data_IF_305759295466
#
_entry.id   IF_305759295466
#
_cell.length_a   1.000
_cell.length_b   1.000
_cell.length_c   1.000
_cell.angle_alpha   90.00
_cell.angle_beta   90.00
_cell.angle_gamma   90.00
#
_symmetry.space_group_name_H-M   'P 1'
#
loop_
_entity.id
_entity.type
_entity.pdbx_description
1 polymer ?
#
# COMPACT_ATOMS: atom_id res chain seq x y z
N UNK A 1 -11.65 -28.83 -0.45
CA UNK A 1 -12.02 -28.07 1.47
C UNK A 1 -12.98 -29.55 1.90
N UNK A 2 -12.42 -29.72 2.21
CA UNK A 2 -13.30 -31.26 3.20
C UNK A 2 -14.54 -31.10 4.19
N UNK A 3 -15.50 -31.80 3.95
CA UNK A 3 -17.24 -31.48 5.05
C UNK A 3 -16.49 -31.30 6.53
N UNK A 4 -15.83 -31.79 7.03
CA UNK A 4 -15.27 -31.93 8.21
C UNK A 4 -14.68 -30.37 8.24
N UNK A 5 -14.09 -29.86 7.78
CA UNK A 5 -13.42 -28.32 7.74
C UNK A 5 -14.66 -27.56 7.22
N UNK A 6 -15.55 -27.77 6.44
CA UNK A 6 -16.79 -27.06 6.53
C UNK A 6 -17.51 -27.23 7.64
N UNK A 7 -18.02 -27.76 8.59
CA UNK A 7 -18.62 -28.08 9.72
C UNK A 7 -18.07 -27.04 10.74
N UNK A 8 -16.96 -27.18 10.51
CA UNK A 8 -15.53 -26.69 11.75
C UNK A 8 -15.78 -24.53 11.38
N UNK A 9 -15.12 -24.35 10.02
CA UNK A 9 -15.63 -23.38 9.83
C UNK A 9 -17.38 -22.81 10.18
N UNK A 10 -18.25 -23.48 9.57
CA UNK A 10 -19.65 -23.27 10.03
C UNK A 10 -20.04 -22.92 11.28
N UNK A 11 -19.36 -23.99 12.19
CA UNK A 11 -19.59 -23.50 13.53
C UNK A 11 -18.70 -22.16 14.49
N UNK A 12 -17.58 -22.03 13.30
CA UNK A 12 -17.00 -20.98 14.28
C UNK A 12 -17.82 -19.73 14.10
N UNK A 13 -18.21 -18.71 12.34
CA UNK A 13 -18.72 -18.24 12.04
C UNK A 13 -19.81 -18.02 13.11
N UNK A 14 -20.50 -18.80 12.99
CA UNK A 14 -21.72 -18.64 13.56
C UNK A 14 -21.88 -17.95 15.26
N UNK A 15 -20.57 -18.59 16.04
CA UNK A 15 -20.06 -18.13 17.43
C UNK A 15 -19.79 -16.54 17.55
N UNK A 16 -18.94 -16.38 16.22
CA UNK A 16 -18.41 -15.43 16.17
C UNK A 16 -20.05 -14.27 15.98
N UNK A 17 -20.39 -14.76 15.37
CA UNK A 17 -22.20 -13.70 14.42
C UNK A 17 -22.44 -13.88 16.07
N UNK A 18 -23.12 -14.40 16.56
CA UNK A 18 -23.79 -14.77 18.08
C UNK A 18 -23.01 -13.80 18.66
N UNK A 19 -22.02 -13.95 19.21
CA UNK A 19 -21.32 -12.95 19.58
C UNK A 19 -21.24 -11.43 19.94
N UNK A 20 -21.81 -11.27 18.57
CA UNK A 20 -21.78 -9.51 18.29
C UNK A 20 -23.49 -9.15 18.30
N UNK A 21 -24.23 -10.21 18.33
CA UNK A 21 -25.63 -10.01 18.46
C UNK A 21 -26.28 -10.01 16.96
N UNK A 22 -25.82 -10.39 15.49
CA UNK A 22 -25.84 -10.16 14.62
C UNK A 22 -27.16 -11.28 14.43
N UNK A 23 -27.93 -10.81 13.61
CA UNK A 23 -29.24 -11.86 12.89
C UNK A 23 -28.44 -12.14 11.73
N UNK A 24 -28.76 -13.65 10.84
CA UNK A 24 -28.62 -14.07 9.62
C UNK A 24 -28.51 -12.76 8.71
N UNK A 25 -29.72 -12.53 8.51
CA UNK A 25 -30.42 -11.00 7.61
C UNK A 25 -28.97 -9.96 7.96
N UNK A 26 -29.01 -9.63 9.00
CA UNK A 26 -28.16 -7.93 9.28
C UNK A 26 -26.47 -8.85 8.59
N UNK A 27 -26.13 -10.02 9.20
CA UNK A 27 -24.95 -10.40 8.54
C UNK A 27 -24.56 -10.09 7.10
N UNK A 28 -25.81 -10.88 6.53
CA UNK A 28 -26.12 -11.17 5.13
C UNK A 28 -25.87 -9.59 4.37
N UNK A 29 -26.93 -8.81 4.98
CA UNK A 29 -26.90 -7.36 4.64
C UNK A 29 -25.45 -6.06 4.87
N UNK A 30 -25.13 -6.46 5.41
CA UNK A 30 -23.74 -5.72 5.67
C UNK A 30 -22.75 -6.31 5.02
N UNK A 31 -22.45 -7.83 4.41
CA UNK A 31 -22.01 -8.67 3.54
C UNK A 31 -22.00 -8.23 2.15
N UNK A 32 -22.87 -8.02 1.92
CA UNK A 32 -23.79 -7.30 0.34
C UNK A 32 -23.52 -8.62 -1.15
N UNK A 33 -22.44 -9.93 -0.53
CA UNK A 33 -22.21 -10.45 -1.54
C UNK A 33 -23.13 -11.59 -1.57
N UNK A 34 -23.88 -11.46 -0.59
CA UNK A 34 -24.38 -13.07 0.01
C UNK A 34 -25.78 -13.25 0.38
N UNK A 35 -26.85 -13.91 0.56
CA UNK A 35 -28.01 -13.69 1.06
C UNK A 35 -28.05 -14.32 2.25
N UNK A 36 -28.98 -14.02 3.28
CA UNK A 36 -29.37 -14.47 4.95
C UNK A 36 -28.83 -16.36 4.46
N UNK A 37 -30.19 -16.76 3.81
CA UNK A 37 -29.86 -18.42 3.34
C UNK A 37 -28.21 -18.80 3.09
N UNK A 38 -27.31 -17.72 2.04
CA UNK A 38 -26.46 -18.44 2.02
C UNK A 38 -25.26 -18.60 3.87
N UNK A 39 -25.81 -17.72 4.15
CA UNK A 39 -25.28 -17.43 5.99
C UNK A 39 -25.79 -18.79 6.94
N UNK A 40 -27.15 -18.83 6.57
CA UNK A 40 -27.55 -20.25 7.18
C UNK A 40 -27.17 -21.88 6.74
N UNK A 41 -27.08 -21.88 5.10
CA UNK A 41 -25.95 -22.97 4.94
C UNK A 41 -24.92 -22.88 5.26
N UNK A 42 -23.62 -21.72 5.50
CA UNK A 42 -23.05 -21.76 5.55
C UNK A 42 -22.71 -22.35 7.48
N UNK A 43 -23.51 -21.55 8.42
CA UNK A 43 -23.47 -22.13 9.47
C UNK A 43 -23.55 -23.42 10.18
N UNK A 44 -24.56 -24.30 9.01
CA UNK A 44 -25.07 -25.61 8.90
C UNK A 44 -24.11 -26.30 8.86
N UNK A 45 -22.82 -25.89 8.14
CA UNK A 45 -21.77 -26.18 7.33
C UNK A 45 -22.18 -27.16 6.03
N UNK A 46 -23.09 -26.91 5.68
CA UNK A 46 -23.61 -27.18 4.28
C UNK A 46 -23.19 -27.06 3.09
N UNK A 47 -22.57 -25.80 2.86
CA UNK A 47 -21.99 -24.67 2.41
C UNK A 47 -20.57 -24.15 2.61
N UNK A 48 -19.23 -24.53 1.92
CA UNK A 48 -18.55 -24.11 2.21
C UNK A 48 -18.13 -22.40 1.72
N UNK A 49 -18.37 -21.48 2.35
CA UNK A 49 -17.64 -19.98 2.08
C UNK A 49 -16.21 -20.31 0.88
N UNK A 50 -16.96 -19.46 -0.37
CA UNK A 50 -15.62 -18.98 -0.75
C UNK A 50 -14.65 -18.37 -0.21
N UNK A 51 -13.78 -18.50 -0.34
CA UNK A 51 -12.14 -17.62 0.45
C UNK A 51 -12.75 -16.45 0.56
N UNK A 52 -13.07 -15.27 -0.94
CA UNK A 52 -13.57 -13.31 -0.50
C UNK A 52 -14.83 -13.66 0.47
N UNK A 53 -15.54 -14.67 0.60
CA UNK A 53 -17.01 -14.67 1.56
C UNK A 53 -16.41 -14.97 3.10
N UNK A 54 -15.39 -15.76 2.83
CA UNK A 54 -15.09 -16.14 4.31
C UNK A 54 -14.49 -15.01 5.36
N UNK A 55 -13.59 -13.80 4.02
CA UNK A 55 -12.58 -12.87 4.69
C UNK A 55 -14.35 -11.81 4.93
N UNK A 56 -14.84 -11.45 3.95
CA UNK A 56 -15.82 -10.92 4.27
C UNK A 56 -16.87 -10.76 5.60
N UNK A 57 -17.30 -12.16 5.92
CA UNK A 57 -17.66 -12.44 7.05
C UNK A 57 -16.88 -12.28 8.23
N UNK A 58 -15.53 -12.58 8.36
CA UNK A 58 -14.81 -12.35 9.37
C UNK A 58 -14.40 -10.93 9.83
N UNK A 59 -14.49 -10.39 8.35
CA UNK A 59 -14.37 -8.65 8.63
C UNK A 59 -15.34 -8.44 9.54
N UNK A 60 -17.20 -8.53 9.06
CA UNK A 60 -17.98 -7.84 9.99
C UNK A 60 -17.97 -8.47 11.36
N UNK A 61 -17.50 -9.68 11.40
CA UNK A 61 -17.28 -10.38 12.96
C UNK A 61 -15.87 -9.92 13.42
N UNK A 62 -15.23 -8.72 13.19
CA UNK A 62 -13.79 -8.61 13.94
C UNK A 62 -12.88 -9.28 14.13
N UNK A 63 -13.27 -10.73 13.45
CA UNK A 63 -11.93 -11.87 13.63
C UNK A 63 -10.95 -11.82 12.07
N UNK A 64 -9.78 -12.32 12.55
CA UNK A 64 -8.85 -12.50 11.16
C UNK A 64 -9.72 -13.63 10.33
N UNK A 65 -10.00 -14.18 9.18
CA UNK A 65 -9.84 -15.00 8.16
C UNK A 65 -8.98 -15.85 8.07
N UNK A 66 -7.64 -15.46 7.81
CA UNK A 66 -6.61 -16.71 7.74
C UNK A 66 -6.82 -17.65 8.87
N UNK A 67 -6.55 -16.66 10.00
CA UNK A 67 -6.57 -17.36 11.74
C UNK A 67 -7.32 -18.72 11.77
N UNK A 68 -9.19 -18.11 11.23
CA UNK A 68 -9.97 -18.79 11.64
C UNK A 68 -9.89 -19.96 10.37
N UNK A 69 -9.54 -20.13 9.15
CA UNK A 69 -9.57 -20.89 8.27
C UNK A 69 -8.30 -21.66 8.92
N UNK A 70 -6.97 -21.63 9.09
CA UNK A 70 -5.98 -22.71 9.55
C UNK A 70 -6.32 -23.22 10.62
N UNK A 71 -7.21 -22.25 11.78
CA UNK A 71 -7.27 -23.26 13.04
C UNK A 71 -8.68 -24.36 12.93
N UNK A 72 -9.77 -24.44 11.63
CA UNK A 72 -10.29 -25.09 10.77
C UNK A 72 -10.04 -26.18 9.98
N UNK A 73 -8.32 -26.18 9.68
CA UNK A 73 -7.72 -27.11 8.96
C UNK A 73 -7.90 -27.26 7.47
N UNK A 74 -8.68 -25.49 6.96
CA UNK A 74 -8.23 -25.33 5.33
C UNK A 74 -7.14 -26.08 4.89
N UNK A 75 -7.12 -26.02 3.35
CA UNK A 75 -5.85 -26.89 2.53
C UNK A 75 -4.90 -25.13 2.17
N UNK A 76 -3.63 -25.73 2.02
CA UNK A 76 -2.90 -24.82 1.80
C UNK A 76 -3.41 -23.92 0.61
N UNK A 77 -3.88 -24.01 -0.38
CA UNK A 77 -4.35 -23.36 -1.46
C UNK A 77 -5.48 -22.78 -1.22
N UNK A 78 -6.54 -22.90 0.06
CA UNK A 78 -7.18 -22.20 0.40
C UNK A 78 -6.82 -21.13 1.35
N UNK A 79 -5.72 -21.34 2.11
CA UNK A 79 -4.82 -20.32 3.11
C UNK A 79 -4.46 -19.45 2.06
N UNK A 80 -3.21 -20.15 1.32
CA UNK A 80 -2.56 -19.02 0.35
C UNK A 80 -3.61 -17.96 0.10
N UNK A 81 -5.19 -18.25 -0.37
CA UNK A 81 -5.99 -17.40 -1.15
C UNK A 81 -6.68 -15.92 -0.66
N UNK A 82 -6.39 -16.58 0.59
CA UNK A 82 -7.17 -15.81 1.85
C UNK A 82 -5.95 -15.03 2.51
N UNK A 83 -4.95 -15.45 2.62
CA UNK A 83 -3.83 -14.97 2.48
C UNK A 83 -3.32 -13.70 1.76
N UNK A 84 -3.20 -13.74 0.46
CA UNK A 84 -2.61 -13.37 -0.82
C UNK A 84 -3.81 -11.92 -0.90
N UNK A 85 -5.39 -12.15 -0.24
CA UNK A 85 -6.32 -11.17 -0.08
C UNK A 85 -6.40 -10.46 1.43
N UNK A 86 -5.59 -11.28 1.87
CA UNK A 86 -5.04 -10.34 3.64
C UNK A 86 -4.26 -9.23 3.41
N UNK A 87 -3.10 -9.56 2.11
CA UNK A 87 -2.05 -8.76 1.77
C UNK A 87 -2.42 -7.94 0.77
N UNK A 88 -3.72 -8.09 0.04
CA UNK A 88 -3.98 -6.99 -1.30
C UNK A 88 -5.10 -6.18 -0.54
N UNK A 89 -4.73 -4.88 -0.50
CA UNK A 89 -5.73 -3.26 -0.25
C UNK A 89 -7.27 -3.52 0.19
N UNK A 90 -7.45 -4.42 1.13
CA UNK A 90 -9.46 -4.29 1.23
C UNK A 90 -9.58 -4.16 3.04
N UNK A 91 -8.62 -4.94 3.76
CA UNK A 91 -9.19 -5.29 5.08
C UNK A 91 -8.73 -4.48 6.55
N UNK A 92 -8.63 -3.26 6.35
CA UNK A 92 -8.49 -2.42 7.11
C UNK A 92 -9.34 -1.59 7.82
N UNK A 93 -10.59 -1.60 6.74
CA UNK A 93 -11.82 -0.51 6.86
C UNK A 93 -12.48 -0.23 8.32
N UNK A 94 -12.68 -1.16 8.86
CA UNK A 94 -13.68 -1.46 10.00
C UNK A 94 -13.26 -1.27 11.18
N UNK A 95 -12.12 -0.72 11.65
CA UNK A 95 -11.81 -0.62 12.59
C UNK A 95 -11.77 0.71 13.34
N UNK A 96 -12.72 2.08 12.72
CA UNK A 96 -12.48 3.01 13.09
C UNK A 96 -14.15 3.70 14.01
N UNK A 97 -13.54 4.02 15.18
CA UNK A 97 -14.56 4.45 15.89
C UNK A 97 -14.45 5.77 15.35
N UNK A 98 -16.36 6.39 15.28
CA UNK A 98 -17.17 7.40 14.86
C UNK A 98 -16.73 8.51 15.50
N UNK A 99 -16.10 8.93 16.31
CA UNK A 99 -15.58 9.83 16.85
C UNK A 99 -14.11 10.66 16.20
N UNK A 100 -13.24 9.58 15.57
CA UNK A 100 -12.38 9.79 14.77
C UNK A 100 -12.25 10.51 13.46
N UNK A 101 -13.43 9.54 12.74
CA UNK A 101 -13.44 9.80 11.12
C UNK A 101 -13.52 11.28 11.02
N UNK A 102 -14.60 12.01 11.72
CA UNK A 102 -14.79 13.53 11.14
C UNK A 102 -13.41 14.52 10.53
N UNK A 103 -12.59 14.11 11.34
CA UNK A 103 -11.18 15.05 10.99
C UNK A 103 -10.47 14.81 9.98
N UNK A 104 -10.64 12.59 9.38
CA UNK A 104 -10.38 12.12 8.11
C UNK A 104 -10.90 12.66 6.81
N UNK A 105 -12.18 13.16 7.11
CA UNK A 105 -13.69 13.15 6.37
C UNK A 105 -12.82 14.85 5.50
N UNK A 106 -12.54 15.68 6.64
CA UNK A 106 -12.01 17.09 6.23
C UNK A 106 -10.59 17.20 5.51
N UNK A 107 -10.00 15.85 5.96
CA UNK A 107 -8.55 16.38 5.75
C UNK A 107 -8.80 15.98 4.10
N UNK A 108 -9.43 14.61 3.55
CA UNK A 108 -9.43 13.77 2.54
C UNK A 108 -10.15 15.36 1.24
N UNK A 109 -11.56 15.83 2.00
CA UNK A 109 -12.17 17.09 1.38
C UNK A 109 -11.12 17.69 0.80
N UNK A 110 -10.11 18.44 1.75
CA UNK A 110 -9.39 19.25 1.61
C UNK A 110 -8.04 18.83 0.43
N UNK A 111 -7.95 17.66 0.38
CA UNK A 111 -6.55 17.21 -0.72
C UNK A 111 -7.38 17.16 -1.97
N UNK A 112 -8.68 16.90 -2.00
CA UNK A 112 -9.47 17.15 -3.14
C UNK A 112 -10.13 18.31 -3.75
N UNK A 113 -10.43 19.51 -3.22
CA UNK A 113 -10.32 20.25 -3.41
C UNK A 113 -9.07 21.99 -3.82
N UNK A 114 -8.45 21.06 -2.72
CA UNK A 114 -6.98 21.72 -3.89
C UNK A 114 -6.17 20.90 -5.30
N UNK A 115 -6.97 19.72 -5.37
CA UNK A 115 -6.45 19.16 -6.66
C UNK A 115 -7.31 19.75 -7.54
N UNK A 116 -8.93 19.85 -7.24
CA UNK A 116 -9.47 20.32 -8.27
C UNK A 116 -9.48 22.22 -8.49
N UNK A 117 -8.99 23.01 -7.71
CA UNK A 117 -8.46 24.34 -7.56
C UNK A 117 -7.44 24.63 -8.64
N UNK A 118 -6.11 23.30 -8.90
CA UNK A 118 -5.29 23.54 -9.41
C UNK A 118 -5.51 22.24 -10.50
N UNK A 119 -6.33 22.44 -11.34
CA UNK A 119 -7.20 21.71 -12.23
C UNK A 119 -6.89 20.23 -12.79
N UNK A 120 -6.48 19.95 -11.56
CA UNK A 120 -5.55 18.58 -11.43
C UNK A 120 -6.49 17.67 -11.96
N UNK A 121 -8.16 17.13 -11.18
CA UNK A 121 -9.06 16.88 -11.31
C UNK A 121 -9.43 16.93 -13.12
N UNK A 122 -9.40 17.47 -14.00
CA UNK A 122 -9.61 18.19 -15.07
C UNK A 122 -8.45 17.19 -15.65
N UNK A 123 -7.24 17.19 -15.71
CA UNK A 123 -5.86 16.66 -16.31
C UNK A 123 -5.93 15.54 -16.32
N UNK A 124 -6.74 14.70 -15.27
CA UNK A 124 -6.75 13.37 -14.87
C UNK A 124 -7.74 12.45 -15.41
N UNK A 125 -8.76 13.35 -15.43
CA UNK A 125 -10.91 13.06 -16.19
C UNK A 125 -10.13 12.91 -17.49
N UNK A 126 -9.52 13.71 -18.38
CA UNK A 126 -9.09 13.95 -19.93
C UNK A 126 -8.35 12.47 -20.09
N UNK A 127 -7.37 11.93 -19.01
CA UNK A 127 -6.94 10.54 -19.32
C UNK A 127 -7.52 8.98 -18.95
N UNK A 128 -8.62 9.47 -18.47
CA UNK A 128 -9.30 8.34 -18.32
C UNK A 128 -8.95 8.20 -16.84
N UNK A 129 -8.48 8.40 -15.69
CA UNK A 129 -7.85 7.40 -14.95
C UNK A 129 -8.67 7.65 -13.66
N UNK A 130 -9.40 6.44 -13.68
CA UNK A 130 -10.10 6.10 -12.52
C UNK A 130 -10.27 6.40 -11.18
N UNK A 131 -8.94 7.41 -10.37
CA UNK A 131 -8.68 7.78 -9.50
C UNK A 131 -10.00 9.03 -9.15
N UNK A 132 -10.38 9.48 -10.59
CA UNK A 132 -11.43 10.59 -10.50
C UNK A 132 -12.92 10.43 -10.12
N UNK A 133 -13.50 8.61 -10.74
CA UNK A 133 -14.80 8.11 -10.64
C UNK A 133 -14.70 8.19 -8.85
N UNK A 134 -13.81 7.65 -8.11
CA UNK A 134 -13.71 7.45 -6.43
C UNK A 134 -13.82 8.45 -5.93
N UNK A 135 -13.10 10.18 -6.16
CA UNK A 135 -13.17 11.46 -5.46
C UNK A 135 -14.09 11.76 -5.47
N UNK A 136 -15.31 11.74 -6.49
CA UNK A 136 -16.60 12.23 -6.82
C UNK A 136 -17.63 11.56 -5.91
N UNK A 137 -17.44 9.49 -5.89
CA UNK A 137 -18.39 9.25 -4.87
C UNK A 137 -18.49 9.61 -3.57
N UNK A 138 -19.79 10.03 -3.36
CA UNK A 138 -19.59 10.31 -1.75
C UNK A 138 -20.23 8.93 -1.32
N UNK A 139 -19.06 7.78 -0.63
CA UNK A 139 -19.02 7.00 -0.11
C UNK A 139 -19.29 7.05 1.44
N UNK A 140 -19.83 6.36 2.02
CA UNK A 140 -20.16 6.58 3.66
C UNK A 140 -18.86 6.19 4.36
N UNK A 141 -18.72 7.45 5.51
CA UNK A 141 -17.70 7.34 6.07
C UNK A 141 -17.13 6.31 7.22
N UNK A 142 -18.19 5.09 7.35
CA UNK A 142 -18.17 3.93 7.92
C UNK A 142 -17.55 3.20 7.30
N UNK A 143 -17.61 3.15 5.54
CA UNK A 143 -16.97 2.00 4.79
C UNK A 143 -15.71 2.75 4.26
N UNK A 144 -15.18 2.47 4.91
CA UNK A 144 -13.50 3.34 4.37
C UNK A 144 -12.77 2.05 3.94
N UNK A 145 -12.62 2.71 2.53
CA UNK A 145 -12.15 1.30 1.49
C UNK A 145 -10.95 1.70 1.16
N UNK A 146 -9.79 0.48 1.74
CA UNK A 146 -8.37 0.32 1.91
C UNK A 146 -7.62 0.95 0.22
N UNK A 147 -8.72 0.56 -0.80
CA UNK A 147 -8.37 1.45 -1.95
C UNK A 147 -8.10 2.74 -2.08
N UNK A 148 -9.01 3.75 -1.51
CA UNK A 148 -8.44 4.71 -0.66
C UNK A 148 -7.49 5.43 -0.87
N UNK A 149 -6.39 4.09 -0.10
CA UNK A 149 -5.00 4.86 0.41
C UNK A 149 -4.57 4.79 -1.17
N UNK A 150 -4.46 3.44 -1.84
CA UNK A 150 -3.60 3.04 -2.97
C UNK A 150 -4.00 4.31 -4.21
N UNK A 151 -5.58 5.02 -4.11
CA UNK A 151 -5.91 6.09 -4.90
C UNK A 151 -5.70 7.01 -4.55
N UNK A 152 -5.35 7.40 -3.29
CA UNK A 152 -4.43 8.62 -2.78
C UNK A 152 -3.00 8.66 -3.29
N UNK A 153 -2.42 7.15 -3.01
CA UNK A 153 -0.77 7.48 -3.38
C UNK A 153 -0.48 7.31 -4.93
N UNK A 154 -1.44 7.17 -6.04
CA UNK A 154 -1.66 6.63 -7.54
C UNK A 154 -1.89 8.17 -7.48
N UNK A 155 -3.07 9.00 -6.81
CA UNK A 155 -2.96 10.41 -7.33
C UNK A 155 -1.82 11.24 -7.22
N UNK A 156 -1.27 10.94 -6.28
CA UNK A 156 0.08 11.31 -5.70
C UNK A 156 1.21 11.57 -7.21
N UNK A 157 1.34 10.10 -7.75
CA UNK A 157 2.23 9.37 -8.38
C UNK A 157 1.57 10.63 -9.85
N UNK A 158 0.42 10.73 -9.65
CA UNK A 158 -0.25 11.39 -10.73
C UNK A 158 0.63 13.16 -10.67
N UNK A 159 0.43 13.44 -9.29
CA UNK A 159 0.56 15.34 -9.03
C UNK A 159 2.32 15.22 -8.89
N UNK A 160 3.15 14.20 -8.63
CA UNK A 160 4.74 14.28 -9.03
C UNK A 160 4.83 14.20 -10.40
N UNK A 161 4.24 13.52 -11.15
CA UNK A 161 4.27 13.76 -12.91
C UNK A 161 3.49 14.78 -13.49
N UNK A 162 2.69 15.35 -13.18
CA UNK A 162 2.44 16.38 -13.87
C UNK A 162 3.24 17.51 -13.33
N UNK A 163 3.99 17.69 -12.41
CA UNK A 163 4.42 18.99 -12.09
C UNK A 163 5.95 18.77 -12.07
N UNK A 164 6.55 17.65 -12.34
CA UNK A 164 7.84 17.87 -13.27
C UNK A 164 8.22 17.83 -14.58
N UNK A 165 6.72 18.37 -15.26
CA UNK A 165 6.40 18.56 -16.77
C UNK A 165 5.92 20.06 -16.77
N UNK A 166 5.45 20.81 -15.78
CA UNK A 166 4.71 21.99 -15.93
C UNK A 166 5.58 23.03 -15.17
N UNK A 167 6.99 22.69 -14.36
CA UNK A 167 7.67 23.34 -13.34
C UNK A 167 7.52 23.51 -11.86
N UNK A 168 8.15 25.12 -11.42
CA UNK A 168 8.22 25.11 -10.05
C UNK A 168 7.25 25.65 -8.92
N UNK A 169 6.10 26.07 -9.95
CA UNK A 169 4.96 27.06 -9.52
C UNK A 169 4.26 26.18 -9.07
N UNK A 170 3.78 24.76 -9.48
CA UNK A 170 3.27 23.71 -8.78
C UNK A 170 3.92 22.78 -7.89
N UNK A 171 5.16 22.87 -7.43
CA UNK A 171 5.77 21.90 -6.76
C UNK A 171 5.56 22.34 -5.08
N UNK A 172 5.05 23.45 -4.91
CA UNK A 172 5.24 23.59 -3.55
C UNK A 172 3.42 23.58 -3.13
N UNK A 173 2.29 22.83 -4.38
CA UNK A 173 1.16 22.41 -4.08
C UNK A 173 1.23 21.27 -3.83
N UNK A 174 2.40 20.70 -4.29
CA UNK A 174 3.08 19.18 -4.24
C UNK A 174 3.57 19.31 -2.82
N UNK A 175 3.89 19.74 -2.51
CA UNK A 175 4.63 19.63 -1.00
C UNK A 175 3.20 19.71 -0.26
N UNK A 176 2.74 20.79 -0.20
CA UNK A 176 0.97 20.85 0.72
C UNK A 176 0.48 19.52 0.87
N UNK A 177 0.22 18.87 -0.39
CA UNK A 177 -0.28 17.88 -0.82
C UNK A 177 0.41 16.43 0.08
N UNK A 178 1.44 16.44 -0.08
CA UNK A 178 2.56 15.19 0.46
C UNK A 178 2.69 15.45 1.93
N UNK A 179 2.50 16.44 2.88
CA UNK A 179 2.46 16.75 4.05
C UNK A 179 1.26 16.08 4.68
N UNK A 180 -0.06 16.52 3.86
CA UNK A 180 -0.98 15.74 4.46
C UNK A 180 -1.37 14.76 4.40
N UNK A 181 -0.58 14.03 3.20
CA UNK A 181 -1.14 12.40 2.97
C UNK A 181 0.15 11.72 3.98
N UNK A 182 1.35 12.77 4.48
CA UNK A 182 1.97 11.94 5.95
C UNK A 182 1.09 12.16 6.74
N UNK A 183 0.35 13.17 7.40
CA UNK A 183 -0.15 13.32 8.26
C UNK A 183 -1.47 12.55 8.57
N UNK A 184 -2.10 12.15 7.43
CA UNK A 184 -3.27 11.02 6.98
C UNK A 184 -2.49 9.89 7.18
N UNK A 185 -1.61 9.22 6.70
CA UNK A 185 -0.87 8.28 7.05
C UNK A 185 -0.51 8.07 8.74
N UNK A 186 0.33 8.71 9.24
CA UNK A 186 0.41 8.71 10.39
C UNK A 186 -0.99 8.39 10.90
N UNK A 187 -1.77 8.86 10.98
CA UNK A 187 -3.40 8.96 11.65
C UNK A 187 -4.05 7.73 11.41
N UNK A 188 -3.78 7.11 9.99
CA UNK A 188 -3.96 5.65 10.04
C UNK A 188 -3.54 4.75 10.77
N UNK A 189 -1.98 4.88 10.76
CA UNK A 189 -1.24 4.01 12.09
C UNK A 189 -2.07 3.98 13.02
N UNK A 190 -1.34 5.38 13.56
CA UNK A 190 -2.69 5.38 15.13
C UNK A 190 -3.65 4.68 15.01
N UNK A 191 -4.20 4.83 14.51
CA UNK A 191 -6.04 4.46 14.62
C UNK A 191 -5.81 2.99 14.15
N UNK A 192 -4.79 2.17 13.58
CA UNK A 192 -5.15 0.78 13.73
C UNK A 192 -5.13 0.33 12.41
N UNK A 193 -5.74 1.20 11.68
CA UNK A 193 -6.02 1.18 10.12
C UNK A 193 -5.13 1.37 9.04
N UNK A 194 -3.80 2.05 9.33
CA UNK A 194 -2.92 1.87 8.72
C UNK A 194 -1.82 0.30 8.68
N UNK A 195 -0.73 0.34 7.78
CA UNK A 195 0.22 -0.69 7.18
C UNK A 195 1.72 0.44 7.82
N UNK A 196 2.19 0.23 8.67
CA UNK A 196 3.74 0.71 8.53
C UNK A 196 4.00 0.76 7.17
N UNK A 197 4.07 0.46 5.76
CA UNK A 197 4.41 0.52 4.40
C UNK A 197 3.64 1.81 4.38
N UNK A 198 2.34 1.91 4.37
CA UNK A 198 1.44 3.47 3.67
C UNK A 198 2.62 4.27 4.57
N UNK A 199 2.50 4.64 5.93
CA UNK A 199 3.50 5.48 6.29
C UNK A 199 4.71 5.47 5.47
N UNK A 200 5.66 4.44 5.49
CA UNK A 200 6.80 4.55 4.77
C UNK A 200 6.43 5.01 3.24
N UNK A 201 5.85 4.81 2.52
CA UNK A 201 5.15 5.42 1.25
C UNK A 201 4.93 6.76 1.15
N UNK A 202 4.31 7.24 2.48
CA UNK A 202 4.53 9.22 2.32
C UNK A 202 5.61 9.40 3.01
N UNK A 203 6.28 8.64 3.42
CA UNK A 203 7.60 9.47 3.75
C UNK A 203 8.75 9.60 2.78
N UNK A 204 8.91 8.68 1.65
CA UNK A 204 9.85 8.20 0.37
C UNK A 204 9.28 9.55 -0.52
N UNK A 205 7.80 9.48 -0.57
CA UNK A 205 7.13 10.62 -1.73
C UNK A 205 7.47 11.78 -1.32
N UNK A 206 7.25 12.33 -0.22
CA UNK A 206 7.38 13.42 0.66
C UNK A 206 8.88 13.77 0.56
N UNK A 207 10.16 12.84 0.22
CA UNK A 207 11.32 12.73 0.28
C UNK A 207 11.61 13.34 -1.16
N UNK A 208 10.73 12.78 -2.35
CA UNK A 208 10.48 12.70 -3.95
C UNK A 208 10.43 14.76 -4.07
N UNK A 209 9.64 15.24 -3.20
CA UNK A 209 9.24 16.37 -3.20
C UNK A 209 9.97 17.18 -2.70
N UNK A 210 10.71 17.10 -2.03
CA UNK A 210 11.90 18.18 -0.70
C UNK A 210 13.43 17.75 -2.05
N UNK A 211 13.25 16.79 -2.27
CA UNK A 211 14.50 16.73 -3.44
C UNK A 211 14.42 17.36 -4.79
N UNK A 212 13.37 17.76 -5.12
CA UNK A 212 12.61 17.97 -6.63
C UNK A 212 12.76 19.62 -5.92
N UNK A 213 12.47 20.56 -4.41
CA UNK A 213 12.69 21.39 -4.13
C UNK A 213 13.97 22.01 -3.80
N UNK A 214 15.05 21.02 -4.15
CA UNK A 214 16.08 21.03 -4.13
C UNK A 214 16.72 21.47 -2.11
N UNK A 215 15.95 20.58 -1.51
CA UNK A 215 15.85 20.70 0.13
C UNK A 215 16.58 19.10 0.43
N UNK A 216 17.55 18.83 0.33
CA UNK A 216 18.10 17.55 0.23
C UNK A 216 18.08 16.86 2.12
N UNK A 217 18.28 17.67 2.90
CA UNK A 217 18.55 17.60 4.08
C UNK A 217 17.19 16.78 4.44
N UNK A 218 16.30 17.77 4.57
CA UNK A 218 15.00 17.65 4.08
C UNK A 218 14.48 15.63 3.87
N UNK A 219 15.01 15.95 2.63
CA UNK A 219 14.86 15.05 1.79
C UNK A 219 15.39 13.51 2.32
N UNK A 220 16.74 13.53 2.87
CA UNK A 220 17.37 12.84 3.73
C UNK A 220 16.76 12.06 4.86
N UNK A 221 15.71 13.22 5.86
CA UNK A 221 15.22 12.88 7.06
C UNK A 221 13.88 11.70 7.04
N UNK A 222 13.46 12.55 5.54
CA UNK A 222 12.12 11.32 5.06
C UNK A 222 12.48 10.10 4.57
N UNK A 223 13.68 9.95 3.64
CA UNK A 223 14.33 8.60 3.44
C UNK A 223 14.37 7.80 4.81
N UNK A 224 14.79 8.49 5.12
CA UNK A 224 15.41 7.42 6.75
C UNK A 224 14.49 6.81 7.77
N UNK A 225 13.49 7.90 7.97
CA UNK A 225 12.14 7.37 8.25
C UNK A 225 10.99 6.61 7.24
N UNK A 226 10.93 6.45 6.19
CA UNK A 226 11.00 5.55 5.04
C UNK A 226 11.25 4.11 5.58
N UNK A 227 12.62 4.36 5.83
CA UNK A 227 13.40 2.68 5.93
C UNK A 227 13.18 2.37 7.04
N UNK A 228 13.00 3.22 8.03
CA UNK A 228 12.51 1.96 9.57
C UNK A 228 11.29 1.95 9.17
N UNK A 229 10.29 2.45 8.82
CA UNK A 229 8.86 1.87 8.49
C UNK A 229 8.59 0.81 7.55
N UNK A 230 9.67 0.68 6.19
CA UNK A 230 9.13 0.00 5.35
C UNK A 230 9.20 -1.74 5.85
N UNK A 231 8.11 -2.52 5.27
CA UNK A 231 7.97 -4.17 6.05
C UNK A 231 8.08 -4.82 4.59
N UNK A 232 7.94 -3.73 3.38
CA UNK A 232 8.08 -4.72 2.15
C UNK A 232 9.10 -4.57 1.24
N UNK A 233 9.50 -4.89 0.72
CA UNK A 233 10.37 -5.11 -0.47
C UNK A 233 10.08 -3.83 -1.26
N UNK A 234 8.97 -3.36 -2.16
CA UNK A 234 8.90 -2.19 -3.14
C UNK A 234 9.10 -1.08 -2.03
N UNK A 235 8.82 -0.74 -0.59
CA UNK A 235 8.79 1.06 -0.10
C UNK A 235 10.00 0.58 0.35
N UNK A 236 11.27 -0.30 0.80
CA UNK A 236 12.36 -0.64 0.60
C UNK A 236 12.98 0.03 -0.62
N UNK A 237 12.99 -0.50 -1.79
CA UNK A 237 13.41 -0.24 -2.90
C UNK A 237 13.23 1.35 -3.46
N UNK A 238 11.73 1.60 -2.99
CA UNK A 238 11.89 3.22 -3.30
C UNK A 238 12.77 4.51 -2.48
N UNK A 239 12.49 3.53 -1.12
CA UNK A 239 13.59 4.80 -0.08
C UNK A 239 14.90 4.46 -0.61
N UNK A 240 15.54 3.44 -1.29
CA UNK A 240 16.87 3.39 -1.41
C UNK A 240 17.25 4.00 -2.62
N UNK A 241 16.09 3.85 -3.77
CA UNK A 241 16.44 4.88 -4.85
C UNK A 241 16.60 6.47 -4.65
N UNK A 242 15.81 6.57 -3.79
CA UNK A 242 15.96 7.96 -3.47
C UNK A 242 17.30 8.73 -2.69
N UNK A 243 17.66 7.58 -1.28
CA UNK A 243 18.92 7.45 -1.02
C UNK A 243 20.00 8.05 -2.12
N UNK A 244 20.12 6.56 -2.67
CA UNK A 244 21.35 7.06 -3.96
C UNK A 244 20.96 8.37 -4.62
N UNK A 245 20.12 8.55 -5.10
CA UNK A 245 19.88 9.84 -5.88
C UNK A 245 19.98 11.18 -5.32
N UNK A 246 19.99 11.50 -3.70
CA UNK A 246 20.34 12.29 -3.24
C UNK A 246 21.91 12.47 -2.90
N UNK A 247 22.78 11.14 -2.34
CA UNK A 247 23.88 11.27 -2.51
C UNK A 247 24.57 11.21 -4.02
N UNK A 248 24.18 10.68 -5.03
CA UNK A 248 24.90 10.80 -6.43
C UNK A 248 25.18 12.56 -7.01
N UNK A 249 24.82 13.40 -6.20
CA UNK A 249 24.72 14.31 -6.38
C UNK A 249 25.78 15.29 -5.40
N UNK A 250 26.16 14.78 -4.29
CA UNK A 250 27.54 14.93 -3.20
C UNK A 250 28.62 14.80 -3.94
N UNK A 251 29.39 15.63 -3.61
CA UNK A 251 30.90 16.17 -3.59
C UNK A 251 31.82 15.10 -2.80
N UNK A 252 31.33 14.54 -1.49
CA UNK A 252 31.94 13.78 -0.71
C UNK A 252 31.31 11.96 -1.14
N UNK A 253 31.97 11.25 -1.90
CA UNK A 253 31.91 10.39 -2.38
C UNK A 253 31.95 9.00 -0.71
N UNK A 254 32.42 9.20 0.19
CA UNK A 254 32.54 8.47 1.22
C UNK A 254 30.92 8.57 1.67
N UNK A 255 30.29 9.32 2.16
CA UNK A 255 28.72 9.22 2.03
C UNK A 255 28.10 8.12 0.94
N UNK A 256 27.78 8.36 0.07
CA UNK A 256 27.77 7.68 -1.54
C UNK A 256 28.43 6.14 -1.40
N UNK A 257 29.46 5.95 -0.72
CA UNK A 257 30.10 4.53 -0.53
C UNK A 257 29.22 3.70 0.41
N UNK A 258 29.25 4.18 1.59
CA UNK A 258 28.54 3.85 2.86
C UNK A 258 27.21 3.34 2.02
N UNK A 259 26.35 4.12 1.64
CA UNK A 259 24.71 4.24 0.92
C UNK A 259 25.05 2.38 0.05
N UNK A 260 25.82 2.70 -1.03
CA UNK A 260 26.22 1.55 -1.92
C UNK A 260 26.67 0.69 -1.22
N UNK A 261 27.18 0.50 -0.13
CA UNK A 261 27.56 -0.62 0.81
C UNK A 261 26.41 -1.46 1.14
N UNK A 262 25.41 -0.30 2.29
CA UNK A 262 23.91 -0.91 2.41
C UNK A 262 23.50 -1.25 1.39
N UNK A 263 22.92 -0.65 0.49
CA UNK A 263 22.13 -1.12 -0.93
C UNK A 263 22.52 -2.28 -1.42
N UNK A 264 23.61 -2.82 -1.67
CA UNK A 264 24.17 -4.00 -2.33
C UNK A 264 24.02 -5.06 -0.98
N UNK A 265 24.13 -4.74 0.14
CA UNK A 265 23.67 -6.01 1.08
C UNK A 265 22.09 -6.13 0.81
N UNK A 266 21.28 -4.78 1.26
CA UNK A 266 20.14 -5.32 0.75
C UNK A 266 19.49 -6.44 -0.61
N UNK A 267 19.72 -5.51 -2.09
CA UNK A 267 20.01 -5.94 -3.14
C UNK A 267 20.30 -7.56 -2.90
N UNK A 268 21.33 -7.90 -2.00
CA UNK A 268 22.21 -9.06 -2.14
C UNK A 268 20.77 -10.25 -1.67
N UNK A 269 19.89 -9.80 -0.74
CA UNK A 269 19.14 -10.54 -0.36
C UNK A 269 17.69 -11.02 -0.92
N UNK A 270 17.67 -9.71 -2.30
CA UNK A 270 16.22 -9.76 -3.07
C UNK A 270 15.95 -10.89 -3.77
N UNK A 271 14.79 -11.85 -3.76
CA UNK A 271 14.47 -13.05 -4.47
C UNK A 271 13.59 -12.94 -5.49
N UNK A 272 13.93 -12.35 -6.36
CA UNK A 272 12.79 -11.67 -7.66
C UNK A 272 13.21 -10.87 -8.73
N UNK A 273 12.48 -10.57 -9.50
CA UNK A 273 12.46 -8.93 -10.26
C UNK A 273 11.02 -8.63 -10.15
N UNK A 274 10.95 -7.39 -9.15
CA UNK A 274 10.12 -6.71 -9.01
C UNK A 274 10.36 -5.15 -9.98
N UNK A 275 9.43 -4.65 -10.03
CA UNK A 275 9.44 -3.14 -10.74
C UNK A 275 10.45 -2.31 -9.98
N UNK A 276 10.03 -2.16 -8.55
CA UNK A 276 10.89 -1.54 -6.90
C UNK A 276 12.44 -1.93 -7.33
N UNK A 277 12.37 -3.19 -7.41
CA UNK A 277 13.79 -4.04 -7.26
C UNK A 277 14.76 -3.71 -9.00
N UNK A 278 14.11 -3.59 -10.07
CA UNK A 278 14.85 -2.86 -11.34
C UNK A 278 15.06 -1.45 -10.61
N UNK A 279 13.91 -0.59 -10.44
CA UNK A 279 14.98 0.96 -9.94
C UNK A 279 15.76 1.20 -9.13
N UNK A 280 15.89 0.29 -7.62
CA UNK A 280 16.95 -0.05 -7.51
C UNK A 280 18.46 0.19 -7.48
N UNK A 281 18.43 -1.56 -8.03
CA UNK A 281 19.88 -1.91 -8.91
C UNK A 281 20.21 -0.88 -10.35
N UNK A 282 19.37 -0.10 -10.67
CA UNK A 282 19.64 0.79 -11.79
C UNK A 282 19.98 1.93 -11.02
N UNK A 283 19.16 2.37 -10.05
CA UNK A 283 20.09 3.75 -9.02
C UNK A 283 21.39 2.78 -8.73
N UNK A 284 21.92 2.01 -8.05
CA UNK A 284 22.84 1.51 -7.66
C UNK A 284 23.86 1.52 -8.77
N UNK A 285 23.70 1.29 -9.39
CA UNK A 285 23.99 1.13 -11.08
C UNK A 285 24.97 2.61 -11.23
N UNK A 286 23.94 3.33 -11.51
CA UNK A 286 24.42 4.83 -11.34
C UNK A 286 25.46 5.35 -10.50
N UNK A 287 24.86 5.11 -9.27
CA UNK A 287 25.89 5.45 -8.30
C UNK A 287 27.22 4.64 -8.50
N UNK A 288 27.20 3.46 -8.53
CA UNK A 288 28.75 3.19 -8.82
C UNK A 288 29.39 3.56 -10.10
N UNK A 289 28.65 3.32 -10.84
CA UNK A 289 29.26 4.78 -11.93
C UNK A 289 30.36 5.94 -11.85
N UNK A 290 29.66 6.65 -10.53
CA UNK A 290 30.92 7.76 -9.92
C UNK A 290 31.67 7.00 -9.15
N UNK A 291 32.03 5.96 -8.92
CA UNK A 291 32.66 5.43 -7.70
C UNK A 291 34.02 4.21 -8.00
N UNK A 292 32.89 3.13 -8.98
CA UNK A 292 34.11 1.82 -9.56
C UNK A 292 33.28 1.82 -10.73
N UNK A 293 33.51 2.38 -11.88
CA UNK A 293 32.63 2.54 -13.27
C UNK A 293 32.48 0.85 -13.92
N UNK A 294 33.79 0.02 -13.66
CA UNK A 294 33.81 -1.48 -13.93
C UNK A 294 32.60 -2.26 -12.80
N UNK A 295 32.67 -1.91 -11.72
CA UNK A 295 31.76 -2.63 -11.08
C UNK A 295 30.48 -2.44 -11.45
N UNK A 296 30.16 -0.67 -11.68
CA UNK A 296 28.63 -0.50 -12.49
C UNK A 296 28.48 -1.27 -13.75
N UNK A 297 29.53 -1.91 -14.31
CA UNK A 297 29.49 -2.69 -15.42
C UNK A 297 28.42 -4.19 -15.76
N UNK A 298 29.31 -4.50 -14.77
CA UNK A 298 29.10 -6.21 -13.56
C UNK A 298 27.82 -5.94 -13.35
N UNK A 299 27.00 -4.89 -12.42
CA UNK A 299 25.53 -5.07 -12.02
C UNK A 299 24.97 -4.65 -13.02
N UNK A 300 24.81 -3.87 -14.36
CA UNK A 300 24.27 -3.80 -14.86
C UNK A 300 23.81 -4.75 -15.78
N UNK A 301 24.97 -5.59 -16.41
CA UNK A 301 25.00 -7.31 -16.89
C UNK A 301 23.68 -8.10 -16.10
N UNK A 302 24.36 -8.03 -14.66
CA UNK A 302 23.45 -9.11 -13.84
C UNK A 302 22.20 -8.75 -13.76
N UNK A 303 21.86 -7.47 -14.15
CA UNK A 303 20.47 -7.24 -14.04
C UNK A 303 19.43 -7.37 -15.11
N UNK A 304 20.23 -6.95 -16.30
CA UNK A 304 19.94 -7.95 -17.40
C UNK A 304 19.84 -9.24 -17.84
N UNK A 305 20.43 -10.41 -16.91
CA UNK A 305 20.14 -11.35 -17.21
C UNK A 305 19.52 -11.56 -16.05
N UNK A 306 19.35 -11.05 -15.22
CA UNK A 306 17.88 -11.62 -14.48
C UNK A 306 16.74 -11.19 -14.86
N UNK A 307 16.45 -9.94 -15.71
CA UNK A 307 15.38 -9.79 -16.25
C UNK A 307 14.74 -10.95 -17.22
N UNK A 308 15.87 -11.13 -18.24
CA UNK A 308 16.09 -11.89 -19.57
C UNK A 308 15.25 -13.30 -18.28
N UNK A 309 15.70 -13.82 -17.48
CA UNK A 309 15.64 -14.77 -16.72
C UNK A 309 13.89 -15.01 -16.31
N UNK A 310 13.40 -13.66 -16.12
CA UNK A 310 12.41 -13.97 -15.33
C UNK A 310 10.99 -13.36 -16.47
N UNK A 311 11.62 -13.06 -17.68
CA UNK A 311 10.71 -12.79 -18.89
C UNK A 311 10.84 -14.03 -20.11
N UNK A 312 11.64 -15.44 -19.52
CA UNK A 312 11.27 -16.74 -20.56
C UNK A 312 11.03 -17.86 -20.05
#
# INVERSE_FOLDING_TARGET
>A
MDDQVIRRLGMQLRALREQLGLSKEEAARRVKIITAESVRKMEEGRLGPKWYTLVALAAIYGANAFEIARRCGSEAGYLAKVEGYLIDESSLAHRLPATRTSNLRADIDHCRKMMDHHGMVAWARERGEQIILFLETEQDPDSWDPQLSGLLFRAYDLLVDANTRSGAAHLQSTLTIALRMKALAERLVDIGGGSPDILATAHYRLADVYALLKQPEKSLIQVREALSRAKTAHARCEAYRILLHLHREAEDLSALRDVVREVERYVAGLHGFSHGEACVRQGLAIALSRIDPPRALRQIEEALRDYQRAHT
#
